data_IF_030352842403
#
_entry.id   IF_030352842403
#
_cell.length_a   1.000
_cell.length_b   1.000
_cell.length_c   1.000
_cell.angle_alpha   90.00
_cell.angle_beta   90.00
_cell.angle_gamma   90.00
#
_symmetry.space_group_name_H-M   'P 1'
#
loop_
_entity.id
_entity.type
_entity.pdbx_description
1 polymer ?
#
# COMPACT_ATOMS: atom_id res chain seq x y z
N UNK A 1 -15.00 16.61 32.95
CA UNK A 1 -13.78 15.85 32.25
C UNK A 1 -13.88 14.58 31.75
N UNK A 2 -13.95 14.15 30.84
CA UNK A 2 -13.61 12.54 30.32
C UNK A 2 -12.22 12.03 29.51
N UNK A 3 -10.86 11.73 30.30
CA UNK A 3 -10.08 10.96 30.11
C UNK A 3 -9.89 10.35 28.49
N UNK A 4 -9.81 11.26 27.40
CA UNK A 4 -10.05 10.48 25.68
C UNK A 4 -8.42 9.83 26.25
N UNK A 5 -8.99 8.54 26.04
CA UNK A 5 -8.09 7.40 25.97
C UNK A 5 -6.67 7.77 25.05
N UNK A 6 -5.53 7.92 25.15
CA UNK A 6 -4.54 7.79 23.95
C UNK A 6 -4.77 6.57 23.68
N UNK A 7 -5.42 6.34 22.04
CA UNK A 7 -5.19 4.82 21.75
C UNK A 7 -4.08 4.73 21.19
N UNK A 8 -2.99 3.74 21.36
CA UNK A 8 -2.40 3.49 20.54
C UNK A 8 -3.02 2.98 19.39
N UNK A 9 -2.80 3.64 18.64
CA UNK A 9 -3.33 3.50 16.69
C UNK A 9 -1.96 2.51 15.92
N UNK A 10 -1.90 1.14 16.55
CA UNK A 10 -1.63 0.41 15.69
C UNK A 10 -2.13 0.00 14.00
N UNK A 11 -0.80 0.00 13.14
CA UNK A 11 -1.04 0.74 11.49
C UNK A 11 -0.46 -0.14 11.03
N UNK A 12 -1.23 -1.31 10.51
CA UNK A 12 -0.49 -2.76 10.11
C UNK A 12 0.20 -1.86 8.22
N UNK A 13 0.92 -2.57 7.71
CA UNK A 13 1.58 -1.54 6.90
C UNK A 13 2.37 -3.05 5.65
N UNK A 14 1.77 -2.82 4.45
CA UNK A 14 2.16 -3.62 3.48
C UNK A 14 2.75 -2.77 2.18
N UNK A 15 3.06 -3.53 1.10
CA UNK A 15 3.10 -2.93 -0.33
C UNK A 15 2.46 -3.44 -1.37
N UNK A 16 1.91 -3.46 -2.15
CA UNK A 16 1.01 -4.04 -2.93
C UNK A 16 2.33 -3.52 -4.12
N UNK A 17 2.94 -5.09 -4.64
CA UNK A 17 4.23 -5.06 -5.75
C UNK A 17 3.52 -4.22 -6.69
N UNK A 18 3.98 -3.80 -7.85
CA UNK A 18 3.82 -2.96 -8.87
C UNK A 18 2.25 -3.10 -9.18
N UNK A 19 1.65 -2.66 -8.98
CA UNK A 19 0.40 -2.25 -9.65
C UNK A 19 0.33 -1.91 -11.26
N UNK A 20 -0.04 -3.11 -11.94
CA UNK A 20 -0.25 -2.61 -13.20
C UNK A 20 -1.43 -1.88 -14.05
N UNK A 21 -1.44 -0.83 -14.77
CA UNK A 21 -2.42 -0.57 -15.18
C UNK A 21 -2.37 -1.44 -16.66
N UNK A 22 -4.12 -1.60 -16.87
CA UNK A 22 -4.27 -2.83 -17.81
C UNK A 22 -5.38 -2.18 -18.42
N UNK A 23 -5.17 -2.22 -19.80
CA UNK A 23 -6.41 -1.67 -20.64
C UNK A 23 -6.66 -2.83 -21.81
N UNK A 24 -8.30 -2.96 -21.17
CA UNK A 24 -8.25 -4.48 -22.49
C UNK A 24 -8.65 -4.06 -23.94
N UNK A 25 -7.79 -4.68 -24.66
CA UNK A 25 -8.19 -4.86 -26.10
C UNK A 25 -9.46 -4.63 -26.10
N UNK A 26 -10.04 -3.84 -26.72
CA UNK A 26 -11.41 -4.00 -27.15
C UNK A 26 -11.69 -3.85 -28.68
N UNK A 27 -11.97 -5.19 -29.34
CA UNK A 27 -12.16 -4.94 -30.85
C UNK A 27 -13.70 -5.57 -31.33
N UNK A 28 -14.10 -4.82 -32.40
CA UNK A 28 -15.58 -5.03 -33.18
C UNK A 28 -14.71 -6.06 -33.76
N UNK A 29 -15.79 -7.61 -33.78
CA UNK A 29 -15.51 -8.85 -35.13
C UNK A 29 -16.99 -8.10 -36.12
N UNK A 30 -16.36 -7.39 -37.18
CA UNK A 30 -17.77 -7.68 -38.03
C UNK A 30 -18.03 -9.07 -39.06
N UNK A 31 -18.92 -9.45 -38.30
CA UNK A 31 -19.19 -11.42 -39.44
C UNK A 31 -19.30 -10.48 -40.77
N UNK A 32 -19.35 -11.35 -41.97
CA UNK A 32 -19.97 -11.18 -43.51
C UNK A 32 -21.55 -11.00 -43.56
N UNK A 33 -22.03 -11.46 -42.47
CA UNK A 33 -23.89 -11.08 -42.54
C UNK A 33 -24.03 -9.63 -41.78
N UNK A 34 -22.77 -8.63 -41.43
CA UNK A 34 -23.41 -6.95 -41.04
C UNK A 34 -22.87 -7.66 -39.23
N UNK A 35 -23.38 -8.30 -38.40
CA UNK A 35 -23.69 -8.44 -37.29
C UNK A 35 -22.35 -8.01 -36.53
N UNK A 36 -22.27 -7.18 -35.93
CA UNK A 36 -21.02 -6.64 -35.43
C UNK A 36 -20.72 -7.30 -33.70
N UNK A 37 -19.91 -8.23 -33.34
CA UNK A 37 -19.49 -8.87 -32.23
C UNK A 37 -18.95 -8.45 -31.65
N UNK A 38 -19.39 -7.75 -29.84
CA UNK A 38 -17.99 -7.42 -29.45
C UNK A 38 -17.39 -8.46 -28.77
N UNK A 39 -15.81 -8.65 -29.23
CA UNK A 39 -15.02 -9.40 -28.91
C UNK A 39 -13.87 -9.23 -27.61
N UNK A 40 -14.43 -9.68 -26.00
CA UNK A 40 -13.23 -9.29 -25.30
C UNK A 40 -11.90 -10.25 -25.66
N UNK A 41 -10.75 -9.53 -26.14
CA UNK A 41 -9.74 -10.11 -26.57
C UNK A 41 -8.77 -10.19 -24.92
N UNK A 42 -8.35 -11.36 -24.78
CA UNK A 42 -7.60 -11.66 -23.78
C UNK A 42 -6.07 -10.85 -23.89
N UNK A 43 -5.67 -10.13 -24.78
CA UNK A 43 -4.86 -8.73 -25.08
C UNK A 43 -4.97 -8.02 -23.96
N UNK A 44 -3.94 -7.46 -23.88
CA UNK A 44 -4.06 -6.10 -22.92
C UNK A 44 -2.78 -5.62 -23.23
N UNK A 45 -3.06 -4.07 -23.23
CA UNK A 45 -1.66 -3.07 -23.33
C UNK A 45 -1.45 -2.77 -21.91
N UNK A 46 0.17 -3.14 -21.62
CA UNK A 46 0.54 -2.58 -20.32
C UNK A 46 1.58 -1.40 -20.42
N UNK A 47 0.50 -0.48 -19.23
CA UNK A 47 0.93 1.00 -19.21
C UNK A 47 1.81 1.33 -18.21
N UNK A 48 3.01 0.17 -17.98
CA UNK A 48 4.14 0.53 -17.09
C UNK A 48 3.41 -0.14 -15.71
N UNK A 49 4.28 -0.24 -14.94
CA UNK A 49 3.87 -0.53 -13.46
C UNK A 49 4.20 0.66 -12.35
N UNK A 50 3.27 1.02 -11.35
CA UNK A 50 3.66 1.80 -10.26
C UNK A 50 3.38 1.06 -9.13
N UNK A 51 4.71 1.84 -7.67
CA UNK A 51 4.35 1.43 -6.68
C UNK A 51 2.94 1.70 -5.67
N UNK A 52 2.07 0.71 -4.86
CA UNK A 52 1.42 1.09 -3.74
C UNK A 52 2.10 1.05 -2.60
N UNK A 53 2.43 2.55 -2.05
CA UNK A 53 2.35 2.67 -0.71
C UNK A 53 1.44 2.60 -0.28
N UNK A 54 0.60 1.74 1.08
CA UNK A 54 -0.72 1.85 1.50
C UNK A 54 -0.32 1.10 3.21
N UNK A 55 -0.86 2.18 4.33
CA UNK A 55 -1.04 2.03 5.46
C UNK A 55 -2.60 1.69 6.18
N UNK A 56 -3.11 0.84 6.60
CA UNK A 56 -3.87 0.70 7.41
C UNK A 56 -4.30 0.62 9.02
N UNK A 57 -5.27 1.36 8.96
CA UNK A 57 -5.91 1.64 10.51
C UNK A 57 -6.42 0.30 10.90
N UNK A 58 -6.15 -0.33 11.65
CA UNK A 58 -6.90 -1.39 12.19
C UNK A 58 -7.98 -1.21 13.04
N UNK A 59 -7.87 -0.02 13.78
CA UNK A 59 -9.13 0.37 14.67
C UNK A 59 -10.03 0.88 13.93
N UNK A 60 -10.13 1.46 12.58
CA UNK A 60 -11.14 2.17 11.77
C UNK A 60 -11.13 1.13 10.30
N UNK A 61 -10.29 0.68 9.60
CA UNK A 61 -10.50 0.14 8.29
C UNK A 61 -9.93 1.18 7.46
N UNK A 62 -9.29 2.51 8.03
CA UNK A 62 -8.96 3.64 7.33
C UNK A 62 -7.93 3.28 6.56
N UNK A 63 -8.13 3.09 5.16
CA UNK A 63 -6.90 3.35 4.38
C UNK A 63 -5.69 4.77 3.75
N UNK A 64 -4.35 4.91 4.38
CA UNK A 64 -3.88 6.11 3.55
C UNK A 64 -2.98 5.43 2.67
N UNK A 65 -2.92 6.06 1.03
CA UNK A 65 -2.01 5.86 0.47
C UNK A 65 -1.58 6.60 -0.70
N UNK A 66 -0.21 6.38 -1.10
CA UNK A 66 0.28 6.93 -2.26
C UNK A 66 0.89 6.00 -3.43
N UNK A 67 1.04 6.96 -4.49
CA UNK A 67 1.23 5.69 -5.95
C UNK A 67 3.31 6.27 -6.06
N UNK A 68 3.88 5.96 -6.21
CA UNK A 68 5.08 5.84 -6.73
C UNK A 68 5.77 5.38 -7.78
N UNK A 69 6.69 5.84 -8.60
CA UNK A 69 7.42 5.59 -9.84
C UNK A 69 7.93 4.40 -9.78
N UNK A 70 8.99 4.59 -8.13
CA UNK A 70 10.17 3.70 -7.76
C UNK A 70 9.44 3.33 -6.21
N UNK A 71 10.66 2.53 -6.17
CA UNK A 71 10.53 1.41 -4.74
C UNK A 71 11.96 1.58 -4.16
N UNK A 72 12.02 2.85 -3.93
CA UNK A 72 13.40 3.08 -2.85
C UNK A 72 12.98 3.72 -0.90
N UNK A 73 14.28 3.72 -0.49
CA UNK A 73 14.26 3.53 1.13
C UNK A 73 13.44 5.38 1.10
N UNK A 74 13.94 6.14 -0.12
CA UNK A 74 13.19 7.67 0.06
C UNK A 74 12.11 7.76 -0.02
N UNK A 75 11.27 7.16 -1.16
CA UNK A 75 9.99 7.42 -1.35
C UNK A 75 9.11 6.60 -0.33
N UNK A 76 9.45 6.06 0.14
CA UNK A 76 8.87 4.54 1.65
C UNK A 76 9.00 5.82 2.72
N UNK A 77 10.16 6.74 3.01
CA UNK A 77 10.06 7.68 4.32
C UNK A 77 8.93 8.96 3.92
N UNK A 78 9.37 9.43 2.73
CA UNK A 78 8.03 10.49 2.47
C UNK A 78 6.99 10.02 2.26
N UNK A 79 6.44 8.90 2.41
CA UNK A 79 5.45 8.18 2.35
C UNK A 79 4.58 8.36 4.21
N UNK A 80 5.94 7.43 4.73
CA UNK A 80 6.18 8.08 6.12
C UNK A 80 5.90 9.26 6.86
N UNK A 81 6.04 10.30 6.45
CA UNK A 81 6.15 11.82 6.62
C UNK A 81 4.64 12.49 6.27
N UNK A 82 4.08 11.78 5.84
CA UNK A 82 2.53 11.94 5.33
C UNK A 82 1.53 10.83 6.15
N UNK A 83 2.08 9.68 6.96
CA UNK A 83 1.24 9.45 7.72
C UNK A 83 1.53 9.92 9.45
N UNK A 84 2.50 10.27 9.76
CA UNK A 84 2.90 11.15 10.78
C UNK A 84 2.13 12.07 10.84
N UNK A 85 2.08 12.74 9.62
CA UNK A 85 1.24 14.42 9.26
C UNK A 85 -0.86 13.82 9.52
N UNK A 86 -0.84 12.74 8.89
CA UNK A 86 -1.98 12.56 9.09
C UNK A 86 -2.92 12.22 10.37
N UNK A 87 -1.94 11.95 10.92
CA UNK A 87 -1.70 11.24 12.77
C UNK A 87 -1.13 11.89 14.27
N UNK A 88 -1.19 13.12 13.78
CA UNK A 88 -0.25 13.97 15.23
C UNK A 88 -0.79 13.66 16.32
N UNK A 89 0.40 13.37 17.08
CA UNK A 89 0.23 13.66 18.37
C UNK A 89 0.26 11.88 18.64
N UNK A 90 0.09 11.50 17.92
CA UNK A 90 -0.35 9.71 18.69
C UNK A 90 1.10 8.95 18.52
N UNK A 91 1.42 8.23 19.55
CA UNK A 91 2.16 6.88 19.11
C UNK A 91 1.82 5.60 18.11
N UNK A 92 2.44 5.80 17.34
CA UNK A 92 2.30 4.99 16.03
C UNK A 92 3.24 3.54 16.20
N UNK A 93 2.52 2.16 16.11
CA UNK A 93 3.56 1.05 15.69
C UNK A 93 3.02 0.69 14.65
N UNK A 94 4.32 0.67 13.46
CA UNK A 94 4.16 0.20 12.21
C UNK A 94 4.51 -1.13 12.41
N UNK A 95 3.71 -1.94 11.58
CA UNK A 95 4.03 -3.42 11.44
C UNK A 95 4.39 -3.89 10.08
N UNK A 96 5.73 -4.26 9.48
CA UNK A 96 6.30 -3.97 8.23
C UNK A 96 6.89 -5.62 8.38
N UNK A 97 6.63 -5.60 6.23
CA UNK A 97 7.35 -7.25 6.11
C UNK A 97 8.95 -6.69 6.22
N UNK A 98 9.25 -7.79 5.93
CA UNK A 98 10.87 -8.00 5.71
C UNK A 98 11.40 -7.26 4.58
N UNK A 99 11.02 -6.43 3.45
CA UNK A 99 11.98 -5.74 2.45
C UNK A 99 12.80 -4.61 2.71
N UNK A 100 13.60 -4.43 2.18
CA UNK A 100 15.23 -3.88 2.23
C UNK A 100 15.10 -2.54 2.62
N UNK A 101 13.97 -1.96 2.00
CA UNK A 101 13.27 -0.62 1.81
C UNK A 101 13.38 -0.30 3.58
N UNK A 102 12.58 -1.29 4.24
CA UNK A 102 12.44 -1.00 5.87
C UNK A 102 13.65 -1.25 6.75
N UNK A 103 14.77 -1.67 6.45
CA UNK A 103 15.89 -1.76 7.70
C UNK A 103 16.70 -0.13 7.33
N UNK A 104 17.48 0.13 8.15
CA UNK A 104 18.46 1.11 8.35
C UNK A 104 17.23 2.22 8.09
N UNK A 105 16.55 2.57 8.92
CA UNK A 105 15.79 4.07 9.07
C UNK A 105 16.01 4.65 10.21
N UNK A 106 17.11 4.47 11.06
CA UNK A 106 17.60 4.74 12.30
C UNK A 106 17.10 5.92 12.46
N UNK A 107 18.01 6.87 11.23
CA UNK A 107 17.90 8.26 11.70
C UNK A 107 16.65 8.96 11.41
N UNK A 108 15.82 8.79 10.62
CA UNK A 108 14.29 9.13 10.72
C UNK A 108 13.62 8.75 11.76
N UNK A 109 14.06 7.40 12.31
CA UNK A 109 13.15 7.07 13.65
C UNK A 109 13.93 7.67 14.73
N UNK A 110 15.03 8.19 14.89
CA UNK A 110 15.24 9.47 16.07
C UNK A 110 14.87 10.73 15.73
N UNK A 111 14.16 11.39 14.42
CA UNK A 111 13.92 12.40 14.15
C UNK A 111 11.95 11.82 14.29
N UNK A 112 11.47 11.16 14.51
CA UNK A 112 9.89 10.62 14.76
C UNK A 112 9.49 9.86 16.18
N UNK A 113 10.43 10.06 17.47
CA UNK A 113 10.17 9.61 18.49
C UNK A 113 9.03 8.77 18.48
N UNK A 114 7.93 8.84 18.63
CA UNK A 114 6.97 9.08 18.49
C UNK A 114 6.29 7.69 17.47
N UNK A 115 7.19 6.94 16.13
CA UNK A 115 7.04 6.21 15.65
C UNK A 115 7.84 5.08 15.72
N UNK A 116 7.05 3.69 16.12
CA UNK A 116 7.95 2.12 15.90
C UNK A 116 7.80 1.64 14.70
N UNK A 117 8.84 0.89 14.56
CA UNK A 117 8.53 -0.30 13.74
C UNK A 117 8.92 -1.29 14.37
N UNK A 118 7.50 -2.37 13.91
CA UNK A 118 7.61 -3.76 14.24
C UNK A 118 7.79 -4.67 12.97
N UNK A 119 8.37 -5.62 12.78
CA UNK A 119 8.77 -6.93 11.37
C UNK A 119 7.67 -8.38 11.97
N UNK A 120 7.24 -8.37 10.67
CA UNK A 120 6.49 -9.85 10.86
C UNK A 120 7.62 -10.58 10.99
N UNK A 121 7.27 -11.96 11.74
CA UNK A 121 8.32 -13.08 11.64
C UNK A 121 8.58 -13.40 9.52
N UNK A 122 9.69 -13.62 9.16
CA UNK A 122 9.78 -14.53 7.73
C UNK A 122 8.91 -15.53 7.53
N UNK A 123 8.94 -14.92 5.82
CA UNK A 123 7.27 -16.51 5.66
C UNK A 123 6.00 -16.00 6.27
N UNK A 124 5.59 -15.04 7.51
CA UNK A 124 4.78 -14.79 8.07
C UNK A 124 3.81 -13.47 7.03
N UNK A 125 4.02 -13.59 5.99
CA UNK A 125 2.69 -12.45 5.33
C UNK A 125 1.76 -12.64 5.69
N UNK A 126 0.35 -13.45 5.90
CA UNK A 126 -0.47 -13.80 6.34
C UNK A 126 -0.94 -12.87 7.69
N UNK A 127 -0.18 -12.52 7.99
CA UNK A 127 0.05 -11.82 9.81
C UNK A 127 -0.08 -10.40 9.33
N UNK A 128 0.05 -10.08 7.72
CA UNK A 128 -0.13 -8.78 7.10
C UNK A 128 -1.03 -8.29 6.82
N UNK A 129 -1.92 -7.59 7.55
CA UNK A 129 -3.52 -7.46 7.58
C UNK A 129 -4.08 -6.36 6.07
N UNK A 130 -2.84 -5.87 5.46
CA UNK A 130 -3.14 -4.88 4.48
C UNK A 130 -2.77 -5.41 3.43
N UNK A 131 -2.24 -6.57 3.59
CA UNK A 131 -1.93 -7.70 2.33
C UNK A 131 -3.51 -8.35 2.13
N UNK A 132 -3.81 -8.66 3.39
CA UNK A 132 -5.17 -9.25 3.53
C UNK A 132 -6.66 -7.93 2.89
N UNK A 133 -6.47 -6.92 3.33
CA UNK A 133 -7.13 -5.80 2.73
C UNK A 133 -6.81 -6.08 0.88
N UNK A 134 -5.84 -6.30 0.44
CA UNK A 134 -5.41 -5.66 -0.91
C UNK A 134 -5.72 -7.59 -1.71
N UNK A 135 -6.43 -8.33 -0.95
CA UNK A 135 -6.60 -9.85 -1.76
C UNK A 135 -7.77 -10.04 -1.49
N UNK A 136 -8.59 -8.82 -1.08
CA UNK A 136 -10.55 -8.98 -1.17
C UNK A 136 -10.70 -8.41 -2.22
#
# INVERSE_FOLDING_TARGET
MSPRQRRPSCYAWTKAPSIQALERAQGYLKLPNGRSLTGQSHDYKRHGTTTLFAALEVATGKILATHSKRRRRVEFLDFMDRVTAAFPNRQLHVILDNLSTHTKNEEWLEAHPNVNFHFTPTSASWLNQVEVWFSI
#
